data_IF_867563759213
#
_entry.id   IF_867563759213
#
_cell.length_a   1.000
_cell.length_b   1.000
_cell.length_c   1.000
_cell.angle_alpha   90.00
_cell.angle_beta   90.00
_cell.angle_gamma   90.00
#
_symmetry.space_group_name_H-M   'P 1'
#
loop_
_entity.id
_entity.type
_entity.pdbx_description
1 polymer ?
#
# COMPACT_ATOMS: atom_id res chain seq x y z
N UNK A 1 11.04 -5.75 13.30
CA UNK A 1 9.96 -4.89 12.49
C UNK A 1 8.25 -5.58 12.07
N UNK A 2 7.76 -4.56 13.06
CA UNK A 2 6.53 -4.77 12.74
C UNK A 2 5.27 -4.34 11.81
N UNK A 3 4.36 -4.77 11.50
CA UNK A 3 3.38 -4.54 10.24
C UNK A 3 2.23 -4.14 10.75
N UNK A 4 1.19 -3.26 9.95
CA UNK A 4 0.17 -2.52 10.25
C UNK A 4 -0.53 -2.64 8.86
N UNK A 5 -1.55 -3.76 8.53
CA UNK A 5 -2.25 -3.57 7.29
C UNK A 5 -3.68 -2.65 7.61
N UNK A 6 -3.49 -1.82 6.55
CA UNK A 6 -4.64 -0.89 6.53
C UNK A 6 -5.62 -1.07 4.94
N UNK A 7 -6.55 -1.67 5.16
CA UNK A 7 -7.41 -2.22 4.00
C UNK A 7 -8.94 -1.42 4.21
N UNK A 8 -9.88 -1.25 3.25
CA UNK A 8 -11.09 -1.21 3.64
C UNK A 8 -12.16 -1.64 2.55
N UNK A 9 -13.21 -1.63 2.88
CA UNK A 9 -14.39 -2.14 2.25
C UNK A 9 -15.79 -1.25 2.43
N UNK A 10 -16.67 -2.22 1.53
CA UNK A 10 -18.02 -1.56 1.03
C UNK A 10 -17.73 -0.35 0.30
N UNK A 11 -16.98 0.77 0.03
CA UNK A 11 -16.93 1.67 -0.88
C UNK A 11 -15.81 2.41 -0.60
N UNK A 12 -14.78 2.69 -2.03
CA UNK A 12 -13.90 3.42 -2.38
C UNK A 12 -14.10 4.74 -1.52
N UNK A 13 -12.83 5.23 -1.42
CA UNK A 13 -12.72 7.08 -0.67
C UNK A 13 -13.36 6.95 0.66
N UNK A 14 -13.54 5.88 1.70
CA UNK A 14 -14.17 5.88 2.81
C UNK A 14 -12.82 6.68 4.13
N UNK A 15 -11.59 7.16 3.17
CA UNK A 15 -10.35 8.08 4.18
C UNK A 15 -9.51 6.73 4.84
N UNK A 16 -9.29 5.67 4.12
CA UNK A 16 -8.42 5.09 4.46
C UNK A 16 -7.01 5.67 4.44
N UNK A 17 -6.26 6.21 3.70
CA UNK A 17 -5.08 7.21 3.76
C UNK A 17 -5.54 8.41 5.23
N UNK A 18 -6.46 8.68 5.45
CA UNK A 18 -6.21 9.72 6.46
C UNK A 18 -6.10 8.63 7.78
N UNK A 19 -6.97 7.62 7.56
CA UNK A 19 -6.94 6.55 8.84
C UNK A 19 -5.34 6.06 8.62
N UNK A 20 -4.85 5.34 8.34
CA UNK A 20 -3.50 5.19 7.99
C UNK A 20 -2.76 6.00 8.66
N UNK A 21 -2.72 7.11 7.89
CA UNK A 21 -1.48 8.51 8.21
C UNK A 21 -1.89 8.92 9.75
N UNK A 22 -2.86 8.78 10.24
CA UNK A 22 -3.29 9.33 12.23
C UNK A 22 -2.60 8.13 12.67
N UNK A 23 -2.68 6.96 12.37
CA UNK A 23 -2.00 5.89 13.06
C UNK A 23 -0.84 5.85 12.86
N UNK A 24 0.30 6.18 11.93
CA UNK A 24 1.55 6.63 11.76
C UNK A 24 2.02 7.60 12.41
N UNK A 25 1.19 8.75 12.16
CA UNK A 25 1.33 10.48 13.18
C UNK A 25 1.27 9.62 14.95
N UNK A 26 0.56 8.99 15.50
CA UNK A 26 0.49 8.73 16.77
C UNK A 26 1.18 7.71 16.73
N UNK A 27 1.54 7.01 16.43
CA UNK A 27 3.17 5.82 16.69
C UNK A 27 4.10 6.65 16.61
N UNK A 28 4.69 7.50 15.72
CA UNK A 28 5.68 8.53 15.24
C UNK A 28 5.76 9.14 16.69
N UNK A 29 4.56 10.17 17.14
CA UNK A 29 4.64 10.56 18.44
C UNK A 29 4.85 10.02 19.75
N UNK A 30 5.15 8.49 19.40
CA UNK A 30 5.55 7.61 20.61
C UNK A 30 6.92 7.35 20.70
N UNK A 31 7.40 7.91 19.59
CA UNK A 31 9.11 7.41 19.35
C UNK A 31 9.18 6.53 18.58
N UNK A 32 8.41 5.98 17.67
CA UNK A 32 8.94 4.48 16.81
C UNK A 32 8.79 5.33 15.49
N UNK A 33 9.68 4.94 14.55
CA UNK A 33 10.05 4.88 13.83
C UNK A 33 9.25 3.81 12.45
N UNK A 34 8.57 4.69 11.67
CA UNK A 34 7.27 4.89 10.64
C UNK A 34 8.18 4.40 9.43
N UNK A 35 7.56 3.61 8.57
CA UNK A 35 7.48 3.73 7.11
C UNK A 35 6.17 3.48 6.44
N UNK A 36 5.49 4.48 5.45
CA UNK A 36 4.26 4.15 5.06
C UNK A 36 4.52 3.91 3.88
N UNK A 37 3.65 2.56 3.47
CA UNK A 37 3.47 2.07 2.12
C UNK A 37 1.95 2.28 1.69
N UNK A 38 2.07 2.70 0.55
CA UNK A 38 0.46 2.71 -0.37
C UNK A 38 0.61 2.28 -1.64
N UNK A 39 -0.36 1.18 -1.45
CA UNK A 39 -0.03 0.14 -2.50
C UNK A 39 -1.66 0.58 -3.52
N UNK A 40 -1.45 0.38 -4.81
CA UNK A 40 -2.61 1.27 -6.12
C UNK A 40 -2.65 -0.28 -7.00
N UNK A 41 -3.96 -0.02 -7.00
CA UNK A 41 -4.24 -1.40 -7.86
C UNK A 41 -4.33 -1.35 -9.62
N UNK A 42 -3.79 -0.03 -10.05
CA UNK A 42 -3.90 0.19 -11.55
C UNK A 42 -2.24 -0.20 -12.14
N UNK A 43 -2.12 -0.66 -13.37
CA UNK A 43 -0.71 -1.33 -14.24
C UNK A 43 -0.34 0.18 -14.28
N UNK A 44 -0.66 1.30 -14.19
CA UNK A 44 0.32 2.88 -14.78
C UNK A 44 1.57 2.16 -13.69
N UNK A 45 2.61 2.71 -14.04
CA UNK A 45 4.11 2.27 -12.87
C UNK A 45 4.13 3.72 -12.13
N UNK A 46 3.62 4.92 -12.84
CA UNK A 46 3.23 6.23 -11.59
C UNK A 46 1.63 6.99 -11.98
N UNK A 47 1.26 7.57 -10.99
CA UNK A 47 0.50 8.38 -11.30
C UNK A 47 0.44 9.44 -12.80
N UNK A 48 1.70 10.02 -12.83
CA UNK A 48 1.54 10.63 -14.00
C UNK A 48 0.75 10.64 -15.41
N UNK A 49 0.66 9.28 -15.57
CA UNK A 49 0.37 9.04 -17.30
C UNK A 49 -1.10 9.42 -17.20
N UNK A 50 -1.92 9.20 -15.49
CA UNK A 50 -3.28 9.28 -15.19
C UNK A 50 -4.09 10.44 -15.77
N UNK A 51 -4.85 10.20 -16.64
CA UNK A 51 -6.14 11.72 -16.27
C UNK A 51 -6.12 12.24 -15.03
N UNK A 52 -5.62 13.53 -14.72
CA UNK A 52 -6.48 14.12 -13.76
C UNK A 52 -7.28 14.74 -13.70
N UNK A 53 -7.96 15.07 -14.64
CA UNK A 53 -9.61 15.13 -14.75
C UNK A 53 -10.89 13.89 -13.70
N UNK A 54 -10.25 12.85 -14.00
CA UNK A 54 -10.87 11.69 -13.62
C UNK A 54 -10.48 10.95 -12.15
N UNK A 55 -8.76 11.35 -12.05
CA UNK A 55 -8.17 10.47 -10.84
C UNK A 55 -7.40 11.19 -9.65
N UNK A 56 -7.46 12.92 -10.21
CA UNK A 56 -6.88 13.70 -9.59
C UNK A 56 -5.76 13.94 -9.72
N UNK A 57 -4.64 15.21 -9.82
CA UNK A 57 -3.71 15.53 -9.87
C UNK A 57 -2.28 14.34 -9.36
N UNK A 58 -1.31 14.20 -9.87
CA UNK A 58 -0.17 13.28 -9.30
C UNK A 58 0.26 14.19 -7.91
N UNK A 59 0.97 13.59 -7.28
CA UNK A 59 1.58 14.00 -6.21
C UNK A 59 2.97 14.00 -6.22
N UNK A 60 3.84 15.22 -6.73
CA UNK A 60 5.42 14.84 -7.00
C UNK A 60 6.33 14.83 -5.59
N UNK A 61 6.53 13.87 -5.51
CA UNK A 61 7.86 13.56 -4.32
C UNK A 61 9.02 14.26 -4.93
N UNK A 62 9.91 14.65 -4.09
CA UNK A 62 11.08 15.08 -3.54
C UNK A 62 12.29 14.60 -4.39
N UNK A 63 11.91 13.12 -4.67
CA UNK A 63 12.88 12.08 -5.55
C UNK A 63 12.04 12.21 -7.39
N UNK A 64 11.24 12.81 -7.52
CA UNK A 64 11.04 12.83 -8.72
C UNK A 64 10.29 11.38 -8.55
N UNK A 65 9.49 10.79 -7.90
CA UNK A 65 8.56 10.08 -8.29
C UNK A 65 6.66 10.74 -8.31
N UNK A 66 6.05 10.36 -9.38
CA UNK A 66 5.19 10.66 -9.61
C UNK A 66 4.01 9.79 -8.60
N UNK A 67 3.38 10.18 -7.47
CA UNK A 67 2.56 9.23 -6.66
C UNK A 67 0.92 9.90 -6.84
N UNK A 68 0.28 8.72 -6.10
CA UNK A 68 -1.16 8.97 -5.60
C UNK A 68 -0.89 10.32 -4.77
N UNK A 69 -2.00 10.91 -4.39
CA UNK A 69 -2.41 12.06 -3.79
C UNK A 69 -2.16 11.41 -2.25
N UNK A 70 -2.43 10.44 -2.02
CA UNK A 70 -2.99 9.63 -0.47
C UNK A 70 -1.00 9.97 0.52
N UNK A 71 0.51 9.97 -0.67
CA UNK A 71 1.23 10.09 -0.28
C UNK A 71 1.84 11.89 0.23
N UNK A 72 0.96 12.55 -0.10
CA UNK A 72 1.10 13.62 0.17
C UNK A 72 0.46 14.06 1.58
N UNK A 73 -0.54 12.89 2.17
CA UNK A 73 -1.52 13.44 2.96
C UNK A 73 -0.30 12.61 4.55
N UNK A 74 0.81 11.20 3.58
CA UNK A 74 1.78 10.49 4.94
C UNK A 74 2.60 12.08 5.15
N UNK A 75 3.27 12.83 3.71
CA UNK A 75 4.14 13.97 4.05
C UNK A 75 3.45 14.93 5.02
N UNK A 76 2.13 15.41 4.98
CA UNK A 76 2.00 16.41 5.82
C UNK A 76 1.41 15.74 7.21
N UNK A 77 1.15 14.64 7.55
CA UNK A 77 1.20 14.16 8.68
C UNK A 77 1.89 13.68 9.65
N UNK A 78 3.37 13.26 8.78
CA UNK A 78 4.50 12.63 9.26
C UNK A 78 5.59 14.20 9.30
N UNK A 79 5.68 15.26 8.59
CA UNK A 79 6.69 15.95 8.15
C UNK A 79 8.00 15.34 8.08
N UNK A 80 7.82 14.41 6.93
CA UNK A 80 8.53 13.67 6.18
C UNK A 80 9.05 13.51 4.89
N UNK A 81 9.58 13.83 4.48
CA UNK A 81 9.61 13.27 2.37
C UNK A 81 9.18 12.44 1.96
N UNK A 82 8.30 11.94 1.74
CA UNK A 82 7.54 10.12 0.84
C UNK A 82 8.43 10.87 -0.53
N UNK A 83 8.74 9.07 -0.87
CA UNK A 83 9.40 8.73 -2.39
C UNK A 83 8.99 7.14 -3.38
N UNK A 84 9.78 7.00 -3.77
CA UNK A 84 9.38 5.87 -4.51
C UNK A 84 9.16 4.64 -3.78
N UNK A 85 10.44 4.29 -2.70
CA UNK A 85 9.97 3.41 -1.49
C UNK A 85 8.41 3.26 -0.74
N UNK A 86 7.89 4.36 -1.08
CA UNK A 86 6.55 4.71 -0.20
C UNK A 86 4.98 4.38 -1.29
N UNK A 87 5.36 4.10 -2.62
CA UNK A 87 4.63 4.22 -3.36
C UNK A 87 4.84 2.98 -4.62
N UNK A 88 3.65 2.22 -4.35
CA UNK A 88 3.75 1.19 -4.88
C UNK A 88 2.54 1.10 -6.17
N UNK A 89 2.88 0.69 -7.13
CA UNK A 89 1.62 -0.14 -8.07
C UNK A 89 1.20 -1.63 -8.72
N UNK A 90 0.14 -1.90 -9.09
CA UNK A 90 0.31 -3.12 -9.58
C UNK A 90 1.15 -3.27 -10.57
N UNK A 91 1.56 -2.36 -11.76
CA UNK A 91 1.81 -2.04 -12.66
C UNK A 91 3.77 -2.35 -12.76
N UNK A 92 4.18 -1.82 -11.47
CA UNK A 92 5.48 -2.08 -10.95
C UNK A 92 5.59 -2.81 -10.61
N UNK A 93 4.75 -3.82 -10.32
CA UNK A 93 5.16 -4.83 -9.46
C UNK A 93 5.03 -6.13 -10.82
N UNK A 94 4.37 -5.95 -11.60
CA UNK A 94 4.28 -6.88 -12.99
C UNK A 94 5.34 -6.73 -13.61
N UNK A 95 5.49 -5.77 -13.95
CA UNK A 95 6.56 -5.35 -14.86
C UNK A 95 8.41 -5.70 -14.16
N UNK A 96 8.18 -5.49 -12.53
CA UNK A 96 9.64 -6.01 -12.01
C UNK A 96 9.62 -7.47 -12.18
N UNK A 97 8.46 -8.65 -12.01
CA UNK A 97 8.59 -9.89 -11.87
C UNK A 97 8.68 -10.17 -13.13
N UNK A 98 7.63 -9.88 -14.62
CA UNK A 98 8.44 -9.88 -15.78
C UNK A 98 9.72 -9.66 -16.83
N UNK A 99 10.63 -8.37 -16.18
CA UNK A 99 11.80 -8.38 -16.37
C UNK A 99 12.70 -9.48 -15.47
N UNK A 100 12.78 -9.85 -14.50
CA UNK A 100 13.46 -10.74 -13.76
C UNK A 100 13.34 -12.37 -14.45
N UNK A 101 12.16 -12.97 -15.01
CA UNK A 101 11.82 -13.34 -15.64
C UNK A 101 12.97 -13.34 -17.50
N UNK A 102 12.65 -12.43 -17.47
CA UNK A 102 13.36 -11.62 -19.04
C UNK A 102 15.02 -11.72 -18.92
N UNK A 103 15.61 -11.47 -17.63
CA UNK A 103 16.59 -11.48 -17.32
C UNK A 103 17.70 -12.88 -16.84
N UNK A 104 16.55 -14.13 -17.04
CA UNK A 104 16.64 -15.41 -16.72
C UNK A 104 16.92 -15.45 -14.72
N UNK A 105 16.73 -14.94 -13.98
CA UNK A 105 16.44 -14.71 -12.75
C UNK A 105 15.79 -15.87 -11.44
N UNK A 106 14.98 -16.47 -12.16
CA UNK A 106 13.78 -17.65 -12.34
C UNK A 106 14.29 -19.05 -12.87
N UNK A 107 15.31 -19.19 -13.09
CA UNK A 107 16.39 -20.13 -14.04
C UNK A 107 15.59 -21.24 -15.16
N UNK A 108 14.71 -20.34 -15.66
CA UNK A 108 14.23 -21.07 -16.53
C UNK A 108 12.68 -21.77 -16.32
N UNK A 109 12.08 -21.88 -14.85
CA UNK A 109 11.25 -22.15 -14.32
C UNK A 109 9.71 -21.52 -14.33
N UNK A 110 8.77 -21.57 -14.43
CA UNK A 110 7.80 -20.89 -14.85
C UNK A 110 7.24 -20.28 -13.62
N UNK A 111 6.47 -18.98 -14.29
CA UNK A 111 6.31 -17.99 -13.64
C UNK A 111 5.01 -17.43 -13.22
N UNK A 112 4.78 -17.94 -12.13
CA UNK A 112 2.90 -17.70 -12.32
C UNK A 112 2.80 -16.71 -10.64
N UNK A 113 1.46 -16.68 -10.95
CA UNK A 113 1.57 -15.10 -9.86
C UNK A 113 1.60 -15.09 -8.20
N UNK A 114 1.06 -16.50 -8.16
CA UNK A 114 1.89 -17.33 -6.41
C UNK A 114 2.47 -17.72 -6.79
N UNK A 115 3.82 -17.93 -6.52
CA UNK A 115 4.94 -17.12 -5.47
C UNK A 115 5.21 -15.73 -5.66
N UNK A 116 4.86 -15.54 -7.16
CA UNK A 116 6.04 -14.35 -7.23
C UNK A 116 5.71 -12.88 -7.89
N UNK A 117 4.46 -12.73 -7.34
CA UNK A 117 3.69 -11.54 -7.24
C UNK A 117 3.47 -11.43 -5.77
N UNK A 118 3.36 -12.25 -4.77
CA UNK A 118 3.10 -11.88 -3.75
C UNK A 118 4.54 -11.64 -2.79
N UNK A 119 5.44 -12.63 -3.49
CA UNK A 119 6.76 -12.02 -3.15
C UNK A 119 7.92 -10.82 -3.66
N UNK A 120 7.17 -10.66 -4.44
CA UNK A 120 7.31 -9.02 -5.21
C UNK A 120 6.52 -7.82 -3.82
N UNK A 121 5.27 -8.16 -3.46
CA UNK A 121 4.60 -7.22 -3.47
C UNK A 121 5.55 -7.27 -1.29
N UNK A 122 6.17 -8.59 -0.99
CA UNK A 122 5.86 -8.63 0.44
C UNK A 122 8.02 -8.18 0.46
N UNK A 123 8.91 -8.25 -0.65
CA UNK A 123 10.48 -7.73 -0.88
C UNK A 123 10.18 -6.32 -0.90
N UNK A 124 8.90 -5.72 -1.49
CA UNK A 124 8.97 -3.84 -0.98
C UNK A 124 8.46 -3.76 0.14
N UNK A 125 7.75 -4.21 0.91
CA UNK A 125 7.21 -3.76 2.01
C UNK A 125 8.42 -4.13 2.86
N UNK A 126 9.36 -4.89 2.89
CA UNK A 126 10.25 -5.34 3.49
C UNK A 126 11.38 -4.43 3.05
N UNK A 127 11.53 -3.68 2.06
CA UNK A 127 12.61 -2.73 1.69
C UNK A 127 12.31 -1.12 2.18
N UNK A 128 10.80 -0.97 2.36
CA UNK A 128 10.55 0.59 2.41
C UNK A 128 10.73 0.13 4.00
N UNK A 129 10.33 -1.02 5.16
CA UNK A 129 10.89 -0.72 6.33
C UNK A 129 12.76 -0.67 6.48
N UNK A 130 13.52 -1.36 5.86
CA UNK A 130 14.72 -1.22 5.52
C UNK A 130 15.60 0.15 5.18
N UNK A 131 14.56 0.94 4.11
CA UNK A 131 15.25 2.08 4.00
C UNK A 131 15.14 2.73 4.85
N UNK A 132 13.79 3.35 6.20
CA UNK A 132 13.93 4.20 6.57
C UNK A 132 14.56 3.71 8.06
N UNK A 133 14.91 2.56 7.87
CA UNK A 133 15.09 1.70 9.35
C UNK A 133 14.08 1.92 10.72
N UNK A 134 12.88 1.54 10.02
CA UNK A 134 11.45 1.50 10.59
C UNK A 134 11.39 0.40 11.71
N UNK A 135 10.78 0.87 12.79
CA UNK A 135 9.79 0.31 14.09
C UNK A 135 9.05 -0.56 13.31
N UNK A 136 8.01 -0.17 12.55
CA UNK A 136 6.72 -0.39 11.97
C UNK A 136 6.52 -0.06 10.39
N UNK A 137 6.14 -0.72 9.45
CA UNK A 137 5.75 -0.74 8.51
C UNK A 137 4.45 -0.27 8.53
N UNK A 138 3.93 0.80 8.19
CA UNK A 138 2.12 0.67 7.89
C UNK A 138 1.82 0.46 6.07
N UNK A 139 1.18 -0.96 5.90
CA UNK A 139 0.63 -0.97 4.88
C UNK A 139 -0.56 -0.41 4.25
N UNK A 140 -1.02 0.51 2.92
CA UNK A 140 -2.25 1.11 2.87
C UNK A 140 -2.40 -0.15 1.44
N UNK A 141 -3.17 -0.82 2.25
CA UNK A 141 -4.24 -1.67 0.43
C UNK A 141 -5.34 -1.12 -0.28
N UNK A 142 -4.78 -0.36 -1.58
CA UNK A 142 -5.88 0.40 -2.17
C UNK A 142 -7.22 -0.22 -2.82
N UNK A 143 -7.67 0.56 -3.12
CA UNK A 143 -8.92 0.15 -3.40
C UNK A 143 -10.40 -0.72 -2.88
N UNK A 144 -10.84 -2.01 -2.55
CA UNK A 144 -11.95 -2.17 -2.01
C UNK A 144 -11.75 -3.14 -1.71
N UNK A 145 -11.62 -4.14 -0.79
CA UNK A 145 -11.57 -5.33 -0.43
C UNK A 145 -12.56 -6.11 -1.18
N UNK A 146 -12.59 -7.52 -1.70
CA UNK A 146 -13.30 -7.97 -2.73
C UNK A 146 -12.76 -7.89 -4.17
N UNK A 147 -12.64 -6.97 -4.43
CA UNK A 147 -11.96 -6.74 -6.38
C UNK A 147 -11.01 -7.68 -6.42
N UNK A 148 -10.87 -7.91 -7.44
CA UNK A 148 -9.77 -8.84 -8.23
C UNK A 148 -8.69 -8.13 -8.26
N UNK A 149 -8.77 -7.14 -8.67
CA UNK A 149 -7.36 -6.37 -8.93
C UNK A 149 -6.34 -6.60 -7.28
N UNK A 150 -6.93 -6.38 -6.21
CA UNK A 150 -6.14 -6.32 -5.29
C UNK A 150 -5.88 -7.73 -4.62
N UNK A 151 -6.42 -8.55 -4.92
CA UNK A 151 -6.25 -10.37 -4.31
C UNK A 151 -5.05 -10.57 -4.26
N UNK A 152 -3.90 -10.42 -4.72
CA UNK A 152 -2.77 -10.50 -4.69
C UNK A 152 -2.11 -9.67 -3.40
N UNK A 153 -2.20 -8.54 -2.79
CA UNK A 153 -1.89 -7.84 -1.83
C UNK A 153 -2.35 -8.85 -0.34
N UNK A 154 -4.23 -8.88 -0.60
CA UNK A 154 -4.29 -9.67 0.48
C UNK A 154 -3.93 -11.26 0.65
N UNK A 155 -3.36 -12.18 -0.27
CA UNK A 155 -3.31 -12.89 -0.42
C UNK A 155 -1.04 -12.56 0.42
N UNK A 156 -0.21 -11.78 0.11
CA UNK A 156 0.74 -11.72 0.48
C UNK A 156 0.73 -11.36 1.95
N UNK A 157 -0.66 -10.48 2.16
CA UNK A 157 -0.92 -9.67 3.57
C UNK A 157 -0.73 -11.18 4.66
N UNK A 158 -1.82 -11.96 4.13
CA UNK A 158 -1.83 -13.34 4.90
C UNK A 158 -0.85 -14.11 4.89
N UNK A 159 -0.10 -14.16 3.76
CA UNK A 159 1.30 -15.37 3.91
C UNK A 159 2.07 -14.50 4.87
N UNK A 160 2.09 -13.02 4.76
CA UNK A 160 3.41 -12.58 5.93
C UNK A 160 2.67 -12.40 7.39
N UNK A 161 1.11 -12.72 7.40
CA UNK A 161 0.83 -12.99 8.91
C UNK A 161 1.27 -14.26 9.30
N UNK A 162 0.94 -15.38 8.55
CA UNK A 162 1.85 -16.99 8.87
C UNK A 162 3.10 -16.45 8.99
N UNK A 163 4.00 -16.16 8.26
CA UNK A 163 5.45 -16.32 8.64
C UNK A 163 6.01 -15.12 9.95
N UNK A 164 5.02 -14.33 10.07
CA UNK A 164 5.84 -13.46 11.53
C UNK A 164 4.20 -13.72 12.75
N UNK A 165 4.46 -14.45 12.95
CA UNK A 165 3.32 -14.51 14.23
C UNK A 165 3.69 -13.69 15.02
N UNK A 166 2.53 -12.51 15.99
CA UNK A 166 2.57 -11.45 16.46
C UNK A 166 3.44 -9.93 16.03
N UNK A 167 3.87 -10.13 14.80
CA UNK A 167 4.32 -9.29 14.29
C UNK A 167 3.20 -8.53 13.62
N UNK A 168 2.22 -8.90 13.21
CA UNK A 168 1.51 -8.42 11.91
C UNK A 168 0.06 -8.02 12.63
N UNK A 169 -0.94 -7.01 12.44
CA UNK A 169 -2.40 -6.31 12.75
C UNK A 169 -2.78 -6.33 11.37
N UNK A 170 -3.96 -6.10 11.47
CA UNK A 170 -4.85 -6.01 10.10
C UNK A 170 -6.11 -4.98 11.24
N UNK A 171 -6.26 -3.87 10.34
CA UNK A 171 -6.98 -2.73 10.27
C UNK A 171 -8.36 -2.62 9.29
N UNK A 172 -9.19 -2.86 9.23
CA UNK A 172 -10.36 -2.91 8.33
C UNK A 172 -11.21 -1.42 8.36
N UNK A 173 -10.83 -0.57 7.55
CA UNK A 173 -11.96 0.75 7.72
C UNK A 173 -13.25 0.25 7.02
N UNK A 174 -14.22 0.43 7.18
CA UNK A 174 -15.30 0.20 6.89
C UNK A 174 -16.89 1.18 6.86
N UNK A 175 -17.67 1.30 5.82
CA UNK A 175 -18.86 2.42 6.27
C UNK A 175 -19.91 1.86 6.63
N UNK A 176 -20.69 2.77 7.92
CA UNK A 176 -21.68 2.58 8.55
C UNK A 176 -22.99 3.43 7.54
N UNK A 177 -23.48 2.63 7.05
CA UNK A 177 -24.32 3.70 6.19
C UNK A 177 -25.29 4.19 7.67
N UNK A 178 -25.73 5.46 7.51
CA UNK A 178 -27.28 6.02 8.33
C UNK A 178 -28.02 6.22 7.14
N UNK A 179 -29.61 5.68 7.38
CA UNK A 179 -30.39 5.65 6.68
C UNK A 179 -31.16 6.72 6.70
N UNK A 180 -31.49 7.87 6.00
CA UNK A 180 -32.14 8.69 6.54
C UNK A 180 -34.12 8.45 7.09
N UNK A 181 -33.99 7.37 6.46
CA UNK A 181 -35.49 6.68 6.80
C UNK A 181 -35.45 5.65 8.15
N UNK A 182 -34.54 5.66 8.86
CA UNK A 182 -34.53 4.61 10.23
C UNK A 182 -34.29 5.96 11.38
N UNK A 183 -34.92 6.73 11.62
CA UNK A 183 -34.91 7.93 12.60
C UNK A 183 -34.53 6.95 13.53
N UNK A 184 -33.17 7.24 14.24
CA UNK A 184 -32.84 6.34 15.37
C UNK A 184 -31.64 7.40 15.38
N UNK A 185 -32.21 8.58 15.68
CA UNK A 185 -31.51 9.98 16.89
C UNK A 185 -32.41 11.11 17.01
#
# INVERSE_FOLDING_TARGET
>A
MKYIFVSGGVISGIGKGTTAASIAFLLKSQGYKIAPIKFENYLNLDAGTINPIEHGDPFLCEDGTEADMDIGTYEKFLDEDMGKSNFVTMGQIYQEVIDRERRFEYNGEDVEAIPYITDEITKRINNAGRIKKADIVIIELGGTAGEYQNVFYYEASRIMTLQNPGDVVHIHVSYVPTPPHLDFL
#
